data_IF_729407723683
#
_entry.id   IF_729407723683
#
_cell.length_a   1.000
_cell.length_b   1.000
_cell.length_c   1.000
_cell.angle_alpha   90.00
_cell.angle_beta   90.00
_cell.angle_gamma   90.00
#
_symmetry.space_group_name_H-M   'P 1'
#
loop_
_entity.id
_entity.type
_entity.pdbx_description
1 polymer ?
#
# COMPACT_ATOMS: atom_id res chain seq x y z
N UNK A 1 -26.92 42.28 29.73
CA UNK A 1 -27.28 40.91 29.34
C UNK A 1 -26.32 39.50 28.32
N UNK A 2 -25.85 39.45 29.76
CA UNK A 2 -24.53 38.44 29.86
C UNK A 2 -25.00 36.80 29.14
N UNK A 3 -24.50 36.44 28.00
CA UNK A 3 -24.75 35.16 27.68
C UNK A 3 -23.25 34.33 28.36
N UNK A 4 -23.54 33.06 29.14
CA UNK A 4 -22.80 32.24 29.51
C UNK A 4 -22.30 31.16 28.21
N UNK A 5 -21.28 31.56 28.20
CA UNK A 5 -20.58 30.35 27.26
C UNK A 5 -20.45 29.13 28.13
N UNK A 6 -20.87 27.78 28.37
CA UNK A 6 -20.89 26.28 28.40
C UNK A 6 -19.76 25.72 27.66
N UNK A 7 -18.42 25.91 28.18
CA UNK A 7 -17.76 24.85 28.43
C UNK A 7 -17.95 23.39 28.25
N UNK A 8 -18.84 22.63 27.12
CA UNK A 8 -18.49 20.91 27.37
C UNK A 8 -17.32 20.14 27.09
N UNK A 9 -16.40 19.98 28.14
CA UNK A 9 -14.95 19.15 28.23
C UNK A 9 -16.18 17.92 27.72
N UNK A 10 -15.53 17.58 26.42
CA UNK A 10 -15.83 15.89 26.12
C UNK A 10 -14.37 15.23 26.99
N UNK A 11 -14.70 14.28 27.89
CA UNK A 11 -14.11 13.49 28.50
C UNK A 11 -13.46 12.69 27.48
N UNK A 12 -12.34 12.44 26.98
CA UNK A 12 -12.20 11.44 25.72
C UNK A 12 -11.76 9.94 26.66
N UNK A 13 -12.47 8.67 26.96
CA UNK A 13 -12.95 8.01 27.03
C UNK A 13 -11.72 6.83 26.55
N UNK A 14 -10.23 6.94 27.43
CA UNK A 14 -8.95 6.86 27.30
C UNK A 14 -9.55 5.06 27.48
N UNK A 15 -9.68 4.21 26.51
CA UNK A 15 -9.57 2.65 26.75
C UNK A 15 -8.77 2.24 27.53
N UNK A 16 -9.04 1.80 28.33
CA UNK A 16 -7.68 1.11 29.31
C UNK A 16 -6.78 0.49 28.40
N UNK A 17 -5.79 0.19 28.20
CA UNK A 17 -5.16 -0.68 27.40
C UNK A 17 -4.54 -1.58 28.69
N UNK A 18 -5.04 -2.76 28.72
CA UNK A 18 -4.58 -3.75 29.67
C UNK A 18 -3.17 -4.40 28.82
N UNK A 19 -1.74 -3.67 29.78
CA UNK A 19 -0.80 -4.46 29.69
C UNK A 19 -0.21 -5.61 29.19
N UNK A 20 -0.15 -6.86 28.59
CA UNK A 20 -0.13 -8.53 28.71
C UNK A 20 1.36 -8.53 28.87
N UNK A 21 1.97 -8.62 29.77
CA UNK A 21 3.06 -8.74 29.92
C UNK A 21 3.65 -9.83 28.81
N UNK A 22 4.77 -9.24 27.88
CA UNK A 22 5.78 -9.60 27.36
C UNK A 22 6.46 -11.34 27.55
N UNK A 23 5.26 -12.60 27.30
CA UNK A 23 5.51 -13.40 27.15
C UNK A 23 6.59 -13.53 25.98
N UNK A 24 7.42 -13.99 26.66
CA UNK A 24 8.68 -14.37 25.75
C UNK A 24 8.90 -15.09 24.30
N UNK A 25 8.28 -13.89 23.20
CA UNK A 25 8.09 -14.34 21.93
C UNK A 25 9.62 -14.58 22.00
N UNK A 26 10.06 -16.21 21.13
CA UNK A 26 10.96 -16.55 21.15
C UNK A 26 11.34 -16.49 19.65
N UNK A 27 11.67 -15.56 19.30
CA UNK A 27 12.29 -15.05 17.89
C UNK A 27 12.82 -16.40 16.97
N UNK A 28 13.37 -17.53 17.73
CA UNK A 28 14.15 -18.72 17.24
C UNK A 28 13.00 -19.53 17.11
N UNK A 29 11.47 -19.27 17.58
CA UNK A 29 10.22 -20.79 17.29
C UNK A 29 9.78 -20.49 16.26
N UNK A 30 9.63 -18.59 15.79
CA UNK A 30 9.15 -18.20 14.17
C UNK A 30 9.67 -18.87 12.71
N UNK A 31 10.57 -19.55 13.15
CA UNK A 31 11.63 -20.19 12.20
C UNK A 31 12.27 -18.60 11.34
N UNK A 32 12.25 -17.71 11.66
CA UNK A 32 12.90 -16.08 10.96
C UNK A 32 14.40 -16.17 11.00
N UNK A 33 14.96 -17.10 10.18
CA UNK A 33 16.28 -17.19 9.87
C UNK A 33 16.92 -15.64 9.55
N UNK A 34 18.14 -15.39 10.23
CA UNK A 34 18.91 -13.89 9.29
C UNK A 34 18.91 -13.90 8.09
N UNK A 35 17.72 -14.18 7.81
CA UNK A 35 18.01 -13.41 6.01
C UNK A 35 17.66 -12.10 6.40
N UNK A 36 18.47 -11.24 5.88
CA UNK A 36 17.65 -9.77 5.35
C UNK A 36 16.96 -10.09 4.80
N UNK A 37 15.66 -9.47 5.21
CA UNK A 37 14.34 -9.19 4.48
C UNK A 37 14.54 -8.30 3.51
N UNK A 38 15.45 -7.87 2.58
CA UNK A 38 15.49 -7.33 1.88
C UNK A 38 16.37 -7.72 0.80
N UNK A 39 16.44 -7.37 -0.29
CA UNK A 39 17.76 -7.52 -0.96
C UNK A 39 18.47 -6.55 -0.95
N UNK A 40 19.92 -6.75 -1.03
CA UNK A 40 20.82 -5.72 -1.78
C UNK A 40 20.64 -4.83 -2.48
N UNK A 41 20.97 -3.52 -1.99
CA UNK A 41 21.08 -2.35 -3.13
C UNK A 41 21.16 -2.85 -4.50
N UNK A 42 22.51 -3.16 -4.30
CA UNK A 42 23.12 -3.26 -5.52
C UNK A 42 22.83 -4.22 -6.58
N UNK A 43 21.82 -5.54 -5.90
CA UNK A 43 21.25 -6.22 -7.03
C UNK A 43 19.79 -6.14 -7.00
N UNK A 44 19.44 -4.70 -6.85
CA UNK A 44 17.81 -4.14 -7.21
C UNK A 44 17.87 -4.35 -8.86
N UNK A 45 16.85 -4.55 -9.16
CA UNK A 45 16.57 -4.40 -10.46
C UNK A 45 14.70 -3.12 -10.58
N UNK A 46 14.54 -2.58 -11.88
CA UNK A 46 13.32 -1.88 -11.53
C UNK A 46 12.46 -1.86 -11.06
N UNK A 47 12.22 -3.40 -10.80
CA UNK A 47 10.76 -3.56 -10.22
C UNK A 47 10.61 -3.24 -8.89
N UNK A 48 11.79 -3.02 -8.24
CA UNK A 48 12.01 -2.59 -7.03
C UNK A 48 11.64 -1.00 -6.89
N UNK A 49 10.49 -1.18 -5.80
CA UNK A 49 9.23 -0.05 -5.86
C UNK A 49 10.13 1.16 -5.87
N UNK A 50 11.01 1.23 -4.74
CA UNK A 50 12.04 2.39 -4.19
C UNK A 50 13.27 2.59 -5.47
N UNK A 51 13.73 1.55 -6.11
CA UNK A 51 14.17 2.00 -7.49
C UNK A 51 14.08 2.39 -8.42
N UNK A 52 12.43 2.26 -8.67
CA UNK A 52 11.91 2.38 -9.62
C UNK A 52 11.27 3.77 -8.93
N UNK A 53 11.08 4.57 -8.20
CA UNK A 53 10.33 5.81 -7.79
C UNK A 53 11.41 6.83 -8.15
N UNK A 54 13.03 6.22 -8.00
CA UNK A 54 14.00 7.04 -8.18
C UNK A 54 14.42 6.61 -9.74
N UNK A 55 14.32 6.51 -10.20
CA UNK A 55 14.26 6.61 -11.40
C UNK A 55 13.67 6.80 -12.73
N UNK A 56 12.03 7.27 -12.31
CA UNK A 56 10.69 7.80 -12.69
C UNK A 56 11.11 9.37 -12.07
N UNK A 57 12.16 9.51 -11.25
CA UNK A 57 12.13 11.13 -10.71
C UNK A 57 12.84 11.71 -11.80
N UNK A 58 13.46 10.75 -12.83
CA UNK A 58 13.67 11.78 -14.40
C UNK A 58 12.46 11.99 -15.37
N UNK A 59 12.63 13.13 -15.25
CA UNK A 59 11.16 14.13 -16.02
C UNK A 59 11.27 13.22 -17.70
N UNK A 60 12.13 13.04 -18.05
CA UNK A 60 12.42 12.56 -19.47
C UNK A 60 11.83 11.04 -19.63
N UNK A 61 12.59 10.46 -18.71
CA UNK A 61 12.40 8.83 -18.29
C UNK A 61 10.86 8.49 -18.11
N UNK A 62 10.34 9.35 -17.02
CA UNK A 62 8.82 9.24 -16.78
C UNK A 62 7.91 9.71 -18.29
N UNK A 63 8.23 10.83 -18.65
CA UNK A 63 7.34 10.72 -19.47
C UNK A 63 7.40 10.41 -20.76
N UNK A 64 8.75 9.31 -21.04
CA UNK A 64 8.88 8.60 -22.04
C UNK A 64 8.07 7.60 -21.65
N UNK A 65 7.91 6.68 -20.91
CA UNK A 65 7.68 5.40 -20.15
C UNK A 65 6.01 6.02 -20.34
N UNK A 66 5.08 7.49 -19.68
CA UNK A 66 3.93 7.60 -20.10
C UNK A 66 3.43 7.47 -21.64
N UNK A 67 3.99 7.87 -22.63
CA UNK A 67 3.93 7.90 -23.96
C UNK A 67 3.79 6.83 -24.48
N UNK A 68 4.95 5.68 -23.98
CA UNK A 68 4.50 4.37 -24.76
C UNK A 68 3.36 3.88 -23.94
N UNK A 69 3.19 3.59 -22.72
CA UNK A 69 1.93 3.26 -22.46
C UNK A 69 0.85 3.76 -22.91
N UNK A 70 1.02 4.87 -22.95
CA UNK A 70 -0.85 5.74 -23.54
C UNK A 70 -0.91 5.94 -24.77
N UNK A 71 -0.08 5.74 -25.47
CA UNK A 71 0.17 5.84 -27.08
C UNK A 71 -0.40 7.31 -27.54
N UNK A 72 0.52 8.46 -26.90
CA UNK A 72 0.36 10.01 -26.84
C UNK A 72 1.55 10.79 -26.71
N UNK A 73 1.71 11.80 -27.41
CA UNK A 73 2.84 12.55 -27.25
C UNK A 73 2.33 13.66 -26.01
N UNK A 74 3.31 13.99 -24.63
CA UNK A 74 3.37 14.65 -23.96
C UNK A 74 4.33 15.50 -23.58
N UNK A 75 3.58 17.21 -23.96
CA UNK A 75 4.62 18.04 -23.79
C UNK A 75 6.33 17.86 -22.73
N UNK A 76 5.60 18.16 -21.57
CA UNK A 76 5.82 18.31 -20.13
C UNK A 76 5.28 18.03 -19.03
N UNK A 77 6.08 17.60 -18.36
CA UNK A 77 5.42 16.96 -16.70
C UNK A 77 6.53 18.10 -16.01
N UNK A 78 5.78 18.11 -14.74
CA UNK A 78 5.55 18.84 -13.81
C UNK A 78 5.36 17.95 -12.73
N UNK A 79 6.14 17.63 -11.90
CA UNK A 79 6.23 17.06 -10.49
C UNK A 79 5.47 17.77 -9.33
N UNK A 80 4.46 17.33 -8.96
CA UNK A 80 3.76 17.75 -7.81
C UNK A 80 4.89 16.83 -6.60
N UNK A 81 5.46 17.95 -5.64
CA UNK A 81 6.14 17.32 -4.57
C UNK A 81 6.29 15.99 -4.63
N UNK A 82 7.73 15.34 -4.07
CA UNK A 82 8.45 14.50 -3.87
C UNK A 82 7.49 13.25 -2.91
N UNK A 83 6.86 12.15 -3.50
CA UNK A 83 6.11 11.08 -2.85
C UNK A 83 5.26 11.55 -1.43
N UNK A 84 4.18 12.64 -2.86
CA UNK A 84 2.57 13.17 -2.16
C UNK A 84 1.56 12.29 -1.29
N UNK A 85 1.77 12.14 -0.15
CA UNK A 85 1.24 11.47 0.99
C UNK A 85 -0.29 12.12 0.44
N UNK A 86 -1.40 11.66 0.38
CA UNK A 86 -2.65 11.84 0.43
C UNK A 86 -3.24 11.96 1.74
N UNK A 87 -3.65 12.85 2.28
CA UNK A 87 -4.10 12.71 4.22
C UNK A 87 -5.20 13.49 4.36
N UNK A 88 -6.97 12.86 3.84
CA UNK A 88 -8.00 13.68 3.84
C UNK A 88 -8.40 14.13 5.45
N UNK A 89 -8.51 13.07 6.53
CA UNK A 89 -9.06 12.90 7.35
C UNK A 89 -8.38 11.94 8.47
N UNK A 90 -8.54 12.60 9.35
CA UNK A 90 -7.93 11.81 10.97
C UNK A 90 -8.22 10.38 11.03
N UNK A 91 -9.19 10.26 10.06
CA UNK A 91 -9.87 8.55 10.57
C UNK A 91 -9.67 7.71 9.03
N UNK A 92 -9.10 8.32 7.97
CA UNK A 92 -9.17 7.78 6.78
C UNK A 92 -7.72 7.04 6.47
N UNK A 93 -7.78 5.95 5.64
CA UNK A 93 -6.21 5.30 5.01
C UNK A 93 -5.55 6.45 4.40
N UNK A 94 -4.41 7.00 4.57
CA UNK A 94 -3.64 7.56 4.05
C UNK A 94 -3.21 6.57 2.50
N UNK A 95 -2.87 7.54 1.63
CA UNK A 95 -2.23 6.84 0.37
C UNK A 95 -1.21 7.38 -0.01
N UNK A 96 -0.26 6.86 0.21
CA UNK A 96 1.11 7.38 -1.03
C UNK A 96 1.39 6.56 -2.39
N UNK A 97 1.46 7.99 -3.12
CA UNK A 97 1.58 7.86 -4.41
C UNK A 97 2.95 7.08 -4.87
N UNK A 98 3.35 5.81 -5.97
CA UNK A 98 4.40 5.74 -6.07
C UNK A 98 5.19 6.78 -7.02
N UNK A 99 4.76 7.07 -8.22
CA UNK A 99 4.78 8.42 -8.79
C UNK A 99 3.80 9.06 -9.64
N UNK A 100 3.56 10.38 -9.16
CA UNK A 100 2.11 11.31 -9.10
C UNK A 100 2.52 12.57 -9.59
N UNK A 101 2.35 12.72 -10.89
CA UNK A 101 2.65 14.05 -11.83
C UNK A 101 1.69 14.26 -12.79
N UNK A 102 1.95 15.77 -13.01
CA UNK A 102 0.77 16.31 -13.77
C UNK A 102 1.62 16.67 -15.57
N UNK A 103 0.82 16.91 -16.23
CA UNK A 103 1.47 17.02 -17.52
C UNK A 103 1.21 18.97 -17.79
N UNK A 104 1.44 19.22 -18.91
CA UNK A 104 1.18 20.84 -19.38
C UNK A 104 0.03 20.97 -19.69
N UNK A 105 -1.21 20.25 -19.76
CA UNK A 105 -2.46 20.44 -19.95
C UNK A 105 -3.33 20.02 -18.74
N UNK A 106 -2.59 19.65 -17.70
CA UNK A 106 -2.92 19.45 -15.85
C UNK A 106 -3.65 18.17 -16.14
N UNK A 107 -3.61 17.40 -16.91
CA UNK A 107 -3.96 15.29 -17.12
C UNK A 107 -2.76 14.90 -15.48
N UNK A 108 -3.73 14.20 -15.21
CA UNK A 108 -2.80 13.99 -13.51
C UNK A 108 -2.62 12.29 -14.23
N UNK A 109 -1.20 11.60 -13.68
CA UNK A 109 -1.12 10.44 -13.76
C UNK A 109 -0.42 9.98 -12.07
N UNK A 110 -0.74 8.51 -12.39
CA UNK A 110 -0.17 7.79 -10.70
C UNK A 110 0.12 6.64 -11.53
N UNK A 111 1.53 6.05 -11.31
CA UNK A 111 1.94 4.83 -11.61
C UNK A 111 2.61 4.29 -10.51
N UNK A 112 1.84 3.13 -10.36
CA UNK A 112 2.25 1.82 -9.47
C UNK A 112 3.11 0.80 -9.61
N UNK A 113 4.25 0.37 -9.47
CA UNK A 113 5.02 -0.39 -9.05
C UNK A 113 4.34 -1.50 -8.47
N UNK A 114 3.47 -2.62 -8.64
CA UNK A 114 3.14 -3.76 -7.82
C UNK A 114 4.41 -5.10 -8.27
N UNK A 115 4.91 -5.51 -7.45
CA UNK A 115 5.43 -6.80 -7.86
C UNK A 115 4.64 -8.37 -7.16
N UNK A 116 3.58 -7.51 -6.15
CA UNK A 116 2.98 -9.18 -5.57
C UNK A 116 1.37 -8.43 -6.14
N UNK A 117 0.27 -9.61 -5.71
CA UNK A 117 -0.89 -9.43 -6.43
C UNK A 117 -1.88 -9.49 -4.73
N UNK A 118 -2.44 -8.68 -4.05
CA UNK A 118 -3.24 -8.42 -2.79
C UNK A 118 -4.40 -9.00 -3.13
N UNK A 119 -4.77 -8.86 -4.41
CA UNK A 119 -6.17 -9.73 -4.51
C UNK A 119 -7.14 -8.44 -4.69
N UNK A 120 -7.14 -7.13 -4.29
CA UNK A 120 -7.45 -6.38 -4.37
C UNK A 120 -7.57 -4.67 -5.31
N UNK A 121 -6.38 -4.98 -5.95
CA UNK A 121 -6.11 -3.94 -7.11
C UNK A 121 -6.96 -3.16 -7.84
N UNK A 122 -7.81 -3.75 -8.23
CA UNK A 122 -9.32 -2.70 -8.87
C UNK A 122 -10.19 -2.06 -7.37
N UNK A 123 -10.07 -2.37 -6.51
CA UNK A 123 -10.77 -1.60 -5.86
C UNK A 123 -9.55 -0.71 -4.94
N UNK A 124 -8.38 -0.83 -5.51
CA UNK A 124 -7.15 0.26 -4.60
C UNK A 124 -7.17 1.06 -5.73
N UNK A 125 -7.37 0.68 -7.01
CA UNK A 125 -7.47 1.74 -8.18
C UNK A 125 -8.55 3.08 -8.04
N UNK A 126 -9.73 2.44 -8.05
CA UNK A 126 -10.69 3.54 -7.14
C UNK A 126 -10.41 4.49 -6.23
N UNK A 127 -10.00 3.82 -5.26
CA UNK A 127 -9.42 4.53 -3.72
C UNK A 127 -8.44 5.92 -3.78
N UNK A 128 -7.40 5.18 -4.90
CA UNK A 128 -6.41 5.98 -5.67
C UNK A 128 -7.12 7.43 -6.19
N UNK A 129 -7.60 7.13 -7.05
CA UNK A 129 -8.43 7.90 -8.05
C UNK A 129 -9.11 8.90 -6.88
N UNK A 130 -10.04 8.17 -6.33
CA UNK A 130 -10.83 9.00 -5.79
C UNK A 130 -10.31 10.31 -4.64
N UNK A 131 -9.14 9.48 -4.02
CA UNK A 131 -8.13 10.81 -3.13
C UNK A 131 -7.32 11.49 -4.01
N UNK A 132 -7.22 11.15 -5.43
CA UNK A 132 -6.65 12.48 -6.19
C UNK A 132 -7.67 13.08 -6.66
N UNK A 133 -9.34 13.28 -6.84
CA UNK A 133 -9.86 13.86 -6.88
C UNK A 133 -9.93 14.62 -5.60
N UNK A 134 -10.30 14.37 -4.63
CA UNK A 134 -10.34 15.12 -3.32
C UNK A 134 -9.18 15.98 -2.96
N UNK A 135 -7.97 15.88 -3.41
CA UNK A 135 -7.11 16.82 -3.60
C UNK A 135 -6.85 17.61 -4.35
N UNK A 136 -7.95 17.44 -5.60
CA UNK A 136 -7.45 18.43 -6.95
C UNK A 136 -8.16 19.43 -6.77
N UNK A 137 -9.55 19.10 -6.47
CA UNK A 137 -10.96 19.99 -6.28
C UNK A 137 -10.47 21.08 -4.84
N UNK A 138 -11.04 21.76 -5.22
CA UNK A 138 -10.75 22.79 -3.64
C UNK A 138 -12.54 22.91 -3.13
N UNK A 139 -13.20 23.53 -1.62
CA UNK A 139 -13.92 23.30 -1.59
C UNK A 139 -14.85 24.57 -2.25
N UNK A 140 -15.87 24.78 -2.89
CA UNK A 140 -16.69 25.84 -3.46
C UNK A 140 -16.21 25.53 -5.19
N UNK A 141 -15.37 24.89 -5.79
CA UNK A 141 -15.01 25.15 -6.84
C UNK A 141 -15.96 23.81 -8.16
N UNK A 142 -16.81 23.95 -8.79
CA UNK A 142 -16.86 23.50 -9.98
C UNK A 142 -16.44 21.89 -10.16
N UNK A 143 -17.22 20.83 -10.30
CA UNK A 143 -16.64 19.16 -10.41
C UNK A 143 -15.74 19.22 -12.15
N UNK A 144 -16.31 20.51 -13.31
CA UNK A 144 -15.78 20.47 -14.26
C UNK A 144 -14.19 20.88 -14.34
N UNK A 145 -13.86 21.03 -13.08
CA UNK A 145 -12.23 21.14 -13.20
C UNK A 145 -11.73 20.15 -12.79
N UNK A 146 -12.15 19.24 -12.24
CA UNK A 146 -11.31 17.45 -12.23
C UNK A 146 -10.88 17.22 -13.53
N UNK A 147 -9.87 16.85 -13.53
CA UNK A 147 -8.66 16.83 -14.29
C UNK A 147 -8.86 15.50 -14.84
N UNK A 148 -8.63 15.16 -16.18
CA UNK A 148 -8.27 13.59 -16.56
C UNK A 148 -7.08 13.33 -16.27
N UNK A 149 -7.59 12.04 -15.06
CA UNK A 149 -6.24 11.19 -14.38
C UNK A 149 -6.42 9.76 -14.94
N UNK A 150 -5.08 9.61 -15.25
CA UNK A 150 -4.85 8.17 -14.88
C UNK A 150 -4.09 7.22 -14.10
N UNK A 151 -4.64 6.08 -13.58
CA UNK A 151 -4.05 5.47 -12.69
C UNK A 151 -3.65 4.32 -13.35
N UNK A 152 -2.14 3.97 -13.21
CA UNK A 152 -1.61 2.89 -13.70
C UNK A 152 -0.54 1.75 -13.22
N UNK A 153 -1.38 0.56 -13.20
CA UNK A 153 -0.19 -0.82 -11.94
C UNK A 153 0.80 -1.25 -13.12
N UNK A 154 1.52 -1.37 -12.71
CA UNK A 154 2.53 -2.13 -13.55
C UNK A 154 3.02 -3.15 -12.31
N UNK A 155 1.96 -4.37 -13.18
CA UNK A 155 1.60 -5.41 -12.01
C UNK A 155 2.67 -6.33 -12.61
N UNK A 156 3.39 -7.51 -11.86
CA UNK A 156 4.24 -8.36 -12.32
C UNK A 156 3.70 -10.11 -12.01
N UNK A 157 1.93 -10.09 -11.86
CA UNK A 157 1.26 -10.56 -12.01
C UNK A 157 0.27 -10.37 -12.82
N UNK A 158 -0.47 -11.56 -13.68
CA UNK A 158 -1.68 -11.38 -14.58
C UNK A 158 -2.70 -11.26 -13.71
N UNK A 159 -3.33 -9.93 -13.24
CA UNK A 159 -4.78 -10.44 -12.45
C UNK A 159 -5.75 -10.48 -12.42
N UNK A 160 -5.89 -10.15 -14.27
CA UNK A 160 -7.00 -10.62 -14.65
C UNK A 160 -7.45 -12.23 -15.34
N UNK A 161 -5.91 -12.80 -15.34
CA UNK A 161 -5.65 -14.33 -16.28
C UNK A 161 -6.52 -14.29 -17.37
N UNK A 162 -6.11 -13.41 -18.21
CA UNK A 162 -6.10 -12.75 -19.22
C UNK A 162 -5.40 -13.14 -20.18
N UNK A 163 -3.96 -13.21 -20.01
CA UNK A 163 -2.38 -13.25 -20.99
C UNK A 163 -2.22 -12.01 -21.56
N UNK A 164 -3.13 -10.88 -21.46
CA UNK A 164 -2.93 -9.43 -22.17
C UNK A 164 -2.07 -9.01 -21.30
N UNK A 165 -0.77 -8.12 -22.43
CA UNK A 165 0.00 -6.91 -21.71
C UNK A 165 -0.72 -5.55 -20.75
N UNK A 166 -1.57 -5.37 -21.24
CA UNK A 166 -2.50 -4.64 -20.92
C UNK A 166 -3.93 -4.32 -20.76
N UNK A 167 -4.38 -3.82 -20.15
CA UNK A 167 -5.95 -4.00 -19.60
C UNK A 167 -6.28 -2.52 -19.36
N UNK A 168 -6.76 -1.79 -20.05
CA UNK A 168 -7.82 -0.83 -20.13
C UNK A 168 -9.43 -0.68 -19.45
N UNK A 169 -9.61 0.42 -18.52
CA UNK A 169 -10.74 0.22 -17.97
C UNK A 169 -11.23 1.54 -18.09
N UNK A 170 -12.46 1.94 -18.66
CA UNK A 170 -13.53 3.19 -19.07
C UNK A 170 -14.48 3.11 -18.64
N UNK A 171 -15.50 3.86 -18.06
CA UNK A 171 -16.93 3.92 -17.26
C UNK A 171 -17.51 3.71 -18.58
N UNK A 172 -18.95 2.83 -19.35
CA UNK A 172 -19.37 2.71 -20.24
C UNK A 172 -20.75 2.17 -19.92
N UNK A 173 -21.72 2.70 -20.84
CA UNK A 173 -23.32 2.34 -20.06
C UNK A 173 -23.29 0.60 -20.82
N UNK A 174 -24.08 0.22 -19.61
CA UNK A 174 -24.14 -1.41 -19.40
C UNK A 174 -25.65 -1.64 -20.67
N UNK A 175 -26.08 -0.83 -20.83
CA UNK A 175 -27.55 -0.88 -21.88
C UNK A 175 -26.90 -0.40 -23.27
N UNK A 176 -25.92 0.35 -23.21
CA UNK A 176 -25.54 0.51 -24.73
C UNK A 176 -23.86 0.76 -24.43
N UNK A 177 -23.09 -0.39 -25.08
CA UNK A 177 -21.32 -0.05 -24.95
C UNK A 177 -21.08 1.17 -25.46
N UNK A 178 -21.73 1.39 -26.80
CA UNK A 178 -21.49 2.59 -27.35
C UNK A 178 -21.43 4.24 -26.83
N UNK A 179 -21.94 4.37 -25.74
CA UNK A 179 -22.43 5.47 -24.65
C UNK A 179 -20.80 5.54 -23.72
N UNK A 180 -19.89 5.75 -24.16
CA UNK A 180 -18.91 6.31 -22.50
C UNK A 180 -18.99 7.39 -21.66
N UNK A 181 -18.90 6.93 -20.59
CA UNK A 181 -19.45 8.29 -19.39
C UNK A 181 -19.50 9.44 -19.43
N UNK A 182 -17.65 9.07 -20.12
CA UNK A 182 -16.54 10.50 -20.63
C UNK A 182 -16.23 11.30 -18.86
N UNK A 183 -16.26 10.76 -17.63
CA UNK A 183 -15.62 11.16 -17.16
C UNK A 183 -14.10 11.62 -16.83
N UNK A 184 -13.63 11.28 -17.75
CA UNK A 184 -11.98 11.60 -17.99
C UNK A 184 -11.37 10.60 -16.71
N UNK A 185 -11.67 9.70 -16.73
CA UNK A 185 -11.11 8.96 -15.84
C UNK A 185 -10.49 7.23 -16.34
N UNK A 186 -9.06 6.95 -16.09
CA UNK A 186 -8.92 5.78 -16.94
C UNK A 186 -8.04 5.28 -15.89
N UNK A 187 -8.32 3.62 -16.00
CA UNK A 187 -7.58 2.91 -15.08
C UNK A 187 -6.54 1.43 -15.86
N UNK A 188 -5.60 1.44 -15.85
CA UNK A 188 -4.66 0.57 -16.73
C UNK A 188 -3.68 -0.46 -15.81
N UNK A 189 -4.02 -1.37 -16.20
CA UNK A 189 -3.18 -2.71 -15.78
C UNK A 189 -2.30 -3.17 -16.65
N UNK A 190 -1.14 -3.39 -16.46
CA UNK A 190 0.17 -3.84 -16.90
C UNK A 190 0.49 -5.29 -16.22
N UNK A 191 0.75 -5.99 -17.56
CA UNK A 191 1.47 -7.47 -17.31
C UNK A 191 2.55 -7.99 -18.38
N UNK A 192 3.67 -7.77 -17.53
CA UNK A 192 4.63 -8.27 -18.57
C UNK A 192 5.12 -9.52 -18.86
N UNK A 193 4.07 -10.40 -18.28
CA UNK A 193 4.41 -12.03 -18.47
C UNK A 193 3.28 -12.23 -19.64
N UNK A 194 2.95 -11.73 -20.12
CA UNK A 194 2.16 -11.91 -21.64
C UNK A 194 2.75 -12.23 -22.91
N UNK A 195 2.59 -13.42 -23.58
CA UNK A 195 2.35 -13.39 -24.93
C UNK A 195 2.26 -12.98 -25.76
N UNK A 196 1.14 -12.62 -25.71
CA UNK A 196 -0.20 -12.02 -26.81
C UNK A 196 0.91 -10.90 -27.89
N UNK A 197 0.66 -10.30 -29.29
CA UNK A 197 1.35 -9.26 -29.75
C UNK A 197 -0.37 -8.35 -29.82
N UNK A 198 0.05 -7.74 -28.37
CA UNK A 198 -1.43 -6.63 -28.28
C UNK A 198 -1.15 -5.34 -27.76
N UNK A 199 -0.09 -4.77 -27.83
CA UNK A 199 0.76 -3.43 -27.65
C UNK A 199 1.46 -2.64 -28.81
N UNK A 200 2.23 -1.96 -28.46
CA UNK A 200 3.10 -1.72 -29.12
C UNK A 200 4.74 -1.87 -28.98
N UNK A 201 5.89 -2.24 -30.36
CA UNK A 201 6.49 -3.07 -29.87
C UNK A 201 7.57 -1.73 -28.76
N UNK A 202 7.97 -0.79 -28.46
CA UNK A 202 8.05 0.18 -27.35
C UNK A 202 7.64 -0.59 -26.29
N UNK A 203 6.42 -0.76 -25.70
CA UNK A 203 5.92 -1.35 -24.77
C UNK A 203 5.87 -2.95 -24.33
N UNK A 204 5.86 -3.55 -25.37
CA UNK A 204 6.75 -4.72 -25.22
C UNK A 204 8.31 -4.97 -25.00
N UNK A 205 8.73 -3.92 -25.75
CA UNK A 205 10.64 -3.93 -25.01
C UNK A 205 10.52 -3.58 -23.88
N UNK A 206 9.58 -2.56 -23.44
CA UNK A 206 9.62 -2.29 -21.48
C UNK A 206 9.60 -3.10 -20.83
N UNK A 207 8.37 -3.91 -21.28
CA UNK A 207 7.62 -4.98 -20.29
C UNK A 207 8.30 -6.06 -19.94
N UNK A 208 9.20 -6.79 -21.08
CA UNK A 208 10.18 -7.45 -21.60
C UNK A 208 11.78 -7.25 -20.35
N UNK A 209 11.81 -5.59 -20.52
CA UNK A 209 13.20 -5.59 -19.67
C UNK A 209 12.91 -5.35 -18.36
N UNK A 210 11.73 -5.13 -17.68
CA UNK A 210 11.17 -4.99 -16.54
C UNK A 210 11.28 -6.59 -16.09
N UNK A 211 11.25 -8.00 -16.86
CA UNK A 211 11.29 -9.34 -16.38
C UNK A 211 12.93 -9.96 -16.46
N UNK A 212 13.71 -9.72 -17.77
CA UNK A 212 14.87 -9.91 -17.65
C UNK A 212 16.31 -8.79 -17.45
N UNK A 213 15.60 -7.62 -17.93
CA UNK A 213 16.75 -6.71 -17.51
C UNK A 213 17.62 -6.43 -18.75
N UNK A 214 17.45 -6.79 -20.00
CA UNK A 214 18.14 -6.85 -21.11
C UNK A 214 17.48 -5.56 -21.90
N UNK A 215 18.15 -4.64 -21.79
CA UNK A 215 17.79 -3.20 -23.04
C UNK A 215 17.66 -3.66 -24.40
N UNK A 216 16.86 -3.52 -25.27
CA UNK A 216 16.51 -4.04 -26.69
C UNK A 216 16.59 -2.76 -27.77
N UNK A 217 16.62 -1.90 -27.00
CA UNK A 217 16.02 -0.24 -27.76
C UNK A 217 16.74 0.68 -26.97
N UNK A 218 16.30 2.02 -27.43
CA UNK A 218 17.33 3.95 -26.85
C UNK A 218 16.64 3.82 -25.49
N UNK A 219 15.37 3.20 -25.47
CA UNK A 219 14.16 3.68 -24.05
C UNK A 219 14.87 2.82 -22.91
N UNK A 220 14.98 1.52 -23.31
CA UNK A 220 15.15 0.16 -22.26
C UNK A 220 16.67 0.81 -21.90
N UNK A 221 17.47 0.91 -23.24
CA UNK A 221 19.22 1.20 -22.57
C UNK A 221 19.25 2.78 -22.03
N UNK A 222 18.18 3.67 -22.08
CA UNK A 222 18.38 4.88 -20.88
C UNK A 222 17.95 4.73 -19.55
N UNK A 223 16.80 3.82 -19.88
CA UNK A 223 16.55 2.83 -18.28
C UNK A 223 17.81 2.61 -16.96
N UNK A 224 18.42 1.50 -18.21
CA UNK A 224 19.25 0.79 -17.62
C UNK A 224 20.53 1.82 -17.35
N UNK A 225 21.16 2.54 -17.68
CA UNK A 225 21.97 3.60 -17.89
C UNK A 225 21.44 4.52 -15.91
N UNK A 226 20.09 4.68 -16.30
CA UNK A 226 19.11 5.54 -15.15
C UNK A 226 19.48 4.55 -13.58
N UNK A 227 19.38 3.06 -14.10
CA UNK A 227 19.60 1.93 -12.97
C UNK A 227 20.50 1.89 -12.02
N UNK A 228 21.81 1.68 -12.94
CA UNK A 228 23.22 1.43 -12.97
C UNK A 228 23.46 3.12 -12.02
N UNK A 229 22.93 4.11 -12.51
CA UNK A 229 23.79 5.43 -12.13
C UNK A 229 23.17 5.46 -10.95
N UNK A 230 21.90 4.85 -10.22
CA UNK A 230 21.48 4.85 -9.03
C UNK A 230 21.65 3.78 -8.24
N UNK A 231 22.23 2.86 -8.82
CA UNK A 231 23.12 1.73 -7.64
C UNK A 231 24.42 2.23 -7.36
N UNK A 232 24.90 3.11 -7.98
CA UNK A 232 26.30 3.46 -7.67
C UNK A 232 25.94 4.83 -7.12
N UNK A 233 24.85 5.58 -6.27
CA UNK A 233 24.67 6.31 -5.86
C UNK A 233 24.87 6.20 -4.30
N UNK A 234 25.77 7.02 -3.38
CA UNK A 234 25.57 6.40 -2.13
C UNK A 234 24.73 6.44 -1.07
N UNK A 235 23.98 7.79 -1.38
CA UNK A 235 23.14 8.56 -0.74
C UNK A 235 21.73 7.41 -0.75
N UNK A 236 21.81 7.20 -2.26
CA UNK A 236 20.13 6.33 -2.55
C UNK A 236 20.67 5.32 -1.72
N UNK A 237 21.90 4.45 -1.80
CA UNK A 237 22.43 3.44 -0.94
C UNK A 237 21.25 3.43 0.84
N UNK A 238 22.30 4.56 1.17
CA UNK A 238 22.23 5.16 2.68
C UNK A 238 20.33 5.33 2.99
N UNK A 239 19.75 6.16 1.99
CA UNK A 239 18.12 5.99 1.83
C UNK A 239 17.25 5.39 1.86
N UNK A 240 17.59 4.01 0.96
CA UNK A 240 17.17 2.39 0.63
C UNK A 240 17.35 2.07 2.09
N UNK A 241 18.41 1.72 2.72
CA UNK A 241 18.64 1.14 4.17
C UNK A 241 17.68 1.61 4.90
N UNK A 242 17.66 2.75 5.02
CA UNK A 242 17.02 3.61 6.03
C UNK A 242 15.25 3.67 6.17
N UNK A 243 14.63 3.26 4.37
CA UNK A 243 13.27 2.80 4.22
C UNK A 243 13.34 2.14 4.80
N UNK A 244 13.91 0.77 4.59
CA UNK A 244 13.61 -0.79 4.69
C UNK A 244 13.60 -0.47 6.31
N UNK A 245 14.53 -0.21 7.03
CA UNK A 245 14.73 -0.21 8.61
C UNK A 245 13.56 -0.02 9.28
N UNK A 246 12.79 1.22 8.80
CA UNK A 246 11.85 1.89 8.95
C UNK A 246 10.31 0.43 8.98
N UNK A 247 10.34 0.60 7.58
CA UNK A 247 9.48 -0.84 7.25
C UNK A 247 9.09 -1.95 8.05
N UNK A 248 10.85 -2.61 8.33
CA UNK A 248 10.61 -3.46 9.54
C UNK A 248 10.26 -3.35 10.72
N UNK A 249 10.45 -2.22 11.14
CA UNK A 249 9.68 -1.89 12.28
C UNK A 249 8.56 -1.59 12.43
N UNK A 250 8.10 -1.01 11.74
CA UNK A 250 6.19 -1.20 11.15
C UNK A 250 5.61 -2.08 10.89
N UNK A 251 6.88 -3.24 10.52
CA UNK A 251 6.14 -4.74 10.61
C UNK A 251 6.48 -5.47 11.73
N UNK A 252 7.58 -5.15 12.43
CA UNK A 252 7.33 -5.87 13.85
C UNK A 252 6.60 -5.25 14.64
N UNK A 253 5.96 -4.03 14.48
CA UNK A 253 4.99 -3.59 15.25
C UNK A 253 3.60 -4.20 15.09
N UNK A 254 2.67 -4.34 14.45
CA UNK A 254 2.21 -4.76 13.29
C UNK A 254 1.72 -6.31 13.70
N UNK A 255 2.99 -6.90 14.12
CA UNK A 255 3.15 -8.33 14.06
C UNK A 255 2.86 -8.10 15.45
N UNK A 256 3.56 -7.52 16.55
CA UNK A 256 3.64 -7.45 18.00
C UNK A 256 1.56 -7.10 18.54
N UNK A 257 1.61 -5.89 17.83
CA UNK A 257 0.05 -5.99 17.75
C UNK A 257 -1.25 -6.69 17.16
N UNK A 258 -1.15 -7.62 16.26
CA UNK A 258 -1.81 -8.31 15.64
C UNK A 258 -1.44 -10.31 16.48
N UNK A 259 -0.84 -10.36 17.42
CA UNK A 259 -0.46 -11.42 18.56
C UNK A 259 -1.03 -10.85 19.60
N UNK A 260 -0.65 -9.68 20.51
CA UNK A 260 -1.25 -9.27 21.50
C UNK A 260 -3.02 -9.37 21.20
N UNK A 261 -3.45 -8.63 19.97
CA UNK A 261 -5.00 -9.20 19.82
C UNK A 261 -5.63 -10.63 19.87
N UNK A 262 -4.78 -11.31 19.07
CA UNK A 262 -4.89 -12.56 19.16
C UNK A 262 -4.87 -12.89 20.36
N UNK A 263 -3.87 -12.93 20.95
CA UNK A 263 -4.02 -13.10 22.86
C UNK A 263 -5.06 -13.09 23.39
N UNK A 264 -5.61 -11.81 23.42
CA UNK A 264 -6.64 -11.09 23.98
C UNK A 264 -7.87 -11.99 23.65
N UNK A 265 -8.38 -11.61 22.32
CA UNK A 265 -9.36 -12.74 21.75
C UNK A 265 -9.45 -14.21 22.37
N UNK A 266 -8.24 -14.51 22.11
CA UNK A 266 -8.11 -16.28 22.70
C UNK A 266 -8.56 -16.31 24.19
N UNK A 267 -8.29 -15.45 25.30
CA UNK A 267 -8.20 -15.79 26.46
C UNK A 267 -9.66 -15.14 27.09
N UNK A 268 -10.35 -14.56 26.39
CA UNK A 268 -11.90 -14.12 25.91
C UNK A 268 -12.65 -15.36 25.99
N UNK A 269 -12.36 -15.64 24.43
CA UNK A 269 -12.92 -16.89 24.55
C UNK A 269 -12.69 -18.40 25.53
N UNK A 270 -11.40 -18.57 25.99
CA UNK A 270 -11.34 -19.69 27.02
C UNK A 270 -12.04 -18.71 28.34
N UNK A 271 -12.03 -17.73 28.53
CA UNK A 271 -13.01 -17.12 30.20
C UNK A 271 -14.40 -17.71 29.29
N UNK A 272 -14.96 -17.27 28.87
CA UNK A 272 -16.57 -17.73 28.38
C UNK A 272 -16.56 -19.28 28.06
N UNK A 273 -15.80 -20.00 27.72
CA UNK A 273 -16.01 -20.93 27.66
C UNK A 273 -15.90 -21.93 29.10
N UNK A 274 -14.99 -21.58 30.01
CA UNK A 274 -14.89 -22.09 31.07
C UNK A 274 -15.65 -21.88 32.16
N UNK A 275 -15.98 -20.28 32.34
CA UNK A 275 -17.00 -19.76 33.15
C UNK A 275 -18.12 -20.52 33.39
N UNK A 276 -19.22 -20.93 32.92
CA UNK A 276 -20.19 -21.25 32.89
C UNK A 276 -19.88 -23.15 33.41
N UNK A 277 -18.79 -23.40 33.02
CA UNK A 277 -18.58 -25.14 33.55
C UNK A 277 -17.77 -24.97 35.01
N UNK A 278 -16.88 -24.27 35.22
CA UNK A 278 -15.85 -24.25 36.35
C UNK A 278 -16.72 -23.50 37.14
N UNK A 279 -17.48 -22.67 37.27
CA UNK A 279 -18.55 -21.37 38.14
C UNK A 279 -17.81 -21.06 39.13
N UNK A 280 -16.33 -20.97 39.39
CA UNK A 280 -15.46 -19.94 40.52
C UNK A 280 -14.14 -19.62 39.54
N UNK A 281 -13.91 -18.13 39.49
CA UNK A 281 -12.62 -17.69 39.12
C UNK A 281 -11.60 -18.07 39.50
N UNK A 282 -11.65 -18.70 40.68
CA UNK A 282 -10.31 -19.49 41.02
C UNK A 282 -9.54 -20.29 40.23
N UNK A 283 -10.69 -21.40 39.60
CA UNK A 283 -10.78 -22.62 39.12
C UNK A 283 -10.44 -22.43 37.65
N UNK A 284 -11.54 -20.89 37.14
CA UNK A 284 -10.91 -20.49 35.68
C UNK A 284 -9.30 -20.31 35.60
N UNK A 285 -9.07 -19.10 36.84
CA UNK A 285 -7.84 -18.87 36.35
C UNK A 285 -6.79 -20.23 36.57
N UNK A 286 -6.63 -20.87 37.43
CA UNK A 286 -5.75 -22.03 36.96
C UNK A 286 -6.08 -22.75 35.94
N UNK A 287 -6.72 -23.38 35.55
CA UNK A 287 -7.20 -23.85 34.00
C UNK A 287 -6.39 -22.79 33.09
N UNK A 288 -6.50 -21.28 33.32
CA UNK A 288 -5.77 -20.95 32.25
C UNK A 288 -4.39 -20.55 32.13
N UNK A 289 -3.79 -20.82 32.98
CA UNK A 289 -2.20 -20.36 33.70
C UNK A 289 -1.55 -21.76 33.24
N UNK A 290 -2.38 -22.80 33.31
CA UNK A 290 -1.74 -24.10 33.05
C UNK A 290 -1.61 -24.32 31.27
N UNK A 291 -2.02 -23.28 30.33
CA UNK A 291 -2.01 -23.09 28.85
C UNK A 291 -0.64 -22.68 29.12
N UNK A 292 0.35 -23.06 28.26
CA UNK A 292 1.71 -22.27 27.67
C UNK A 292 1.35 -20.63 26.88
N UNK A 293 0.78 -20.62 26.66
CA UNK A 293 0.72 -19.37 26.55
C UNK A 293 0.21 -18.06 26.91
N UNK A 294 -0.94 -18.56 28.26
CA UNK A 294 -1.24 -17.76 28.98
C UNK A 294 -0.36 -18.18 30.31
N UNK A 295 0.62 -18.76 30.66
CA UNK A 295 1.30 -18.51 31.88
C UNK A 295 1.82 -17.47 32.22
N UNK A 296 2.37 -16.45 31.70
CA UNK A 296 2.75 -15.23 31.94
C UNK A 296 1.47 -14.31 32.39
N UNK A 297 0.20 -14.45 32.37
CA UNK A 297 -0.67 -13.46 32.06
C UNK A 297 -1.25 -12.97 33.72
N UNK A 298 -1.68 -11.65 33.68
CA UNK A 298 -1.58 -11.47 35.38
C UNK A 298 -3.37 -11.56 36.02
N UNK A 299 -3.21 -12.21 36.91
CA UNK A 299 -4.71 -12.61 37.57
C UNK A 299 -5.93 -11.69 37.69
N UNK A 300 -5.28 -10.14 37.62
CA UNK A 300 -5.97 -8.96 37.18
C UNK A 300 -6.64 -8.56 35.48
N UNK A 301 -5.45 -9.23 35.01
CA UNK A 301 -6.19 -9.41 33.39
C UNK A 301 -7.24 -10.37 33.26
N UNK A 302 -7.12 -11.56 33.54
CA UNK A 302 -8.03 -12.99 33.82
C UNK A 302 -9.53 -12.43 34.11
N UNK A 303 -9.12 -12.13 35.33
CA UNK A 303 -10.39 -11.27 36.34
C UNK A 303 -11.09 -9.93 35.55
N UNK A 304 -10.34 -9.11 34.44
CA UNK A 304 -11.52 -8.05 33.65
C UNK A 304 -12.11 -8.73 33.23
N UNK A 305 -11.40 -10.03 32.02
CA UNK A 305 -12.02 -10.65 31.02
C UNK A 305 -13.16 -11.58 31.84
N UNK A 306 -12.91 -12.04 33.14
CA UNK A 306 -14.16 -13.17 33.71
C UNK A 306 -15.16 -11.63 33.94
N UNK A 307 -15.15 -10.60 34.65
CA UNK A 307 -16.26 -10.21 34.58
C UNK A 307 -17.43 -9.52 33.36
N UNK A 308 -16.17 -8.82 32.25
CA UNK A 308 -16.59 -9.05 30.80
C UNK A 308 -17.82 -9.53 30.40
N UNK A 309 -17.23 -11.44 30.81
CA UNK A 309 -17.96 -12.39 30.11
C UNK A 309 -19.52 -12.34 30.86
N UNK A 310 -20.29 -12.87 30.31
CA UNK A 310 -22.07 -13.12 30.57
C UNK A 310 -21.71 -14.35 31.78
#
# INVERSE_FOLDING_TARGET
MTQKKQNVTRKSDKKSIVNIPKSGYNEKQAGIGEEKPYKDFKELDLTNNFLFLKVMQDPELCRKLLEIILDVEIERIEYSEKEKTLDEKWEAKSVRLDVYLKDGRGTVYDVEMQTTNPGNLPKRSRYYQDMIDLNLLARGEGYEKLNRCFVIFICLDDIFKRGRHIYTFENQCIQDPDIALDDETTKIFLNPHSEMNDVSPELANFLKFLIDGNPVDEFTERLMEAVETAKNNKMLELEYMSYYANMQDEYNEGLKAGHNEGLRAGLFAMVNTLKPILKDFDNVYDAIVETEEYADITREEIMECYQKCP
#
